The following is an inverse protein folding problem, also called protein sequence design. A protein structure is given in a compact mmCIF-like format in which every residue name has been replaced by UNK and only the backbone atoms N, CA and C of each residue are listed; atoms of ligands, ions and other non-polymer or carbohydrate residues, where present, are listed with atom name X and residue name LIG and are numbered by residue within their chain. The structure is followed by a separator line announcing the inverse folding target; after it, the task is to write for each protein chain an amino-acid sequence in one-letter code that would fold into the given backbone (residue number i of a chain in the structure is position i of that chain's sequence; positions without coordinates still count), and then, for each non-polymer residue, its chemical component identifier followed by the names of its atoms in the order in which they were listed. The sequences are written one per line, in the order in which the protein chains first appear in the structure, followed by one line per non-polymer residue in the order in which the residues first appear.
data_IF_902211728077
#
_entry.id   IF_902211728077
#
_cell.length_a   1.000
_cell.length_b   1.000
_cell.length_c   1.000
_cell.angle_alpha   90.00
_cell.angle_beta   90.00
_cell.angle_gamma   90.00
#
_symmetry.space_group_name_H-M   'P 1'
#
loop_
_entity.id
_entity.type
_entity.pdbx_description
1 polymer ?
#
# COMPACT_ATOMS: atom_id res chain seq x y z
N UNK A 1 25.41 -8.09 2.73
CA UNK A 1 25.58 -7.99 4.07
C UNK A 1 25.31 -8.92 4.78
N UNK A 2 25.81 -10.05 4.97
CA UNK A 2 25.23 -11.03 5.47
C UNK A 2 24.44 -10.96 6.94
N UNK A 3 22.70 -11.56 6.97
CA UNK A 3 22.32 -11.88 7.92
C UNK A 3 22.89 -12.21 9.25
N UNK A 4 23.12 -12.80 10.34
CA UNK A 4 23.58 -13.27 11.66
C UNK A 4 22.52 -13.70 12.51
N UNK A 5 22.45 -14.65 12.98
CA UNK A 5 21.03 -15.08 13.71
C UNK A 5 21.75 -14.57 14.84
N UNK A 6 22.68 -14.64 15.74
CA UNK A 6 23.47 -13.52 17.20
C UNK A 6 23.08 -12.05 16.99
N UNK A 7 22.48 -11.33 16.32
CA UNK A 7 21.62 -9.86 15.45
C UNK A 7 20.28 -9.69 16.30
N UNK A 8 20.30 -8.23 16.35
CA UNK A 8 18.64 -8.36 17.11
C UNK A 8 17.84 -8.39 16.05
N UNK A 9 16.45 -8.46 16.25
CA UNK A 9 15.26 -8.85 15.43
C UNK A 9 15.45 -7.33 14.33
N UNK A 10 15.39 -6.48 14.85
CA UNK A 10 15.78 -5.21 14.10
C UNK A 10 16.50 -5.41 12.93
N UNK A 11 17.84 -5.51 13.32
CA UNK A 11 19.00 -5.59 12.32
C UNK A 11 19.16 -6.35 11.25
N UNK A 12 17.94 -7.59 11.34
CA UNK A 12 18.24 -8.49 10.68
C UNK A 12 16.91 -8.15 9.97
N UNK A 13 15.71 -7.73 10.28
CA UNK A 13 14.63 -7.04 9.26
C UNK A 13 15.18 -5.87 8.37
N UNK A 14 16.20 -4.75 8.43
CA UNK A 14 16.35 -3.82 7.85
C UNK A 14 17.29 -4.27 7.10
N UNK A 15 18.22 -5.36 7.38
CA UNK A 15 19.63 -5.82 6.23
C UNK A 15 18.29 -7.10 5.39
N UNK A 16 17.40 -7.69 6.04
CA UNK A 16 16.42 -8.71 4.92
C UNK A 16 15.95 -7.74 4.25
N UNK A 17 15.43 -6.20 4.28
CA UNK A 17 14.58 -5.65 3.58
C UNK A 17 15.52 -5.01 2.49
N UNK A 18 16.96 -4.50 2.96
CA UNK A 18 17.65 -4.09 1.96
C UNK A 18 18.24 -5.34 1.55
N UNK A 19 18.51 -6.25 1.47
CA UNK A 19 19.19 -7.29 0.33
C UNK A 19 17.72 -7.55 -0.28
N UNK A 20 16.61 -7.60 -0.41
CA UNK A 20 15.72 -7.99 -1.23
C UNK A 20 15.37 -6.61 -2.11
N UNK A 21 15.52 -5.41 -1.69
CA UNK A 21 15.69 -4.37 -2.68
C UNK A 21 16.82 -4.30 -3.29
N UNK A 22 18.32 -5.04 -3.27
CA UNK A 22 19.07 -5.23 -4.16
C UNK A 22 19.11 -6.17 -5.37
N UNK A 23 17.79 -6.93 -5.24
CA UNK A 23 17.80 -8.04 -5.62
C UNK A 23 16.62 -7.43 -7.18
N UNK A 24 17.49 -6.86 -7.91
CA UNK A 24 16.88 -6.45 -9.49
C UNK A 24 16.22 -7.74 -9.94
N UNK A 25 16.97 -8.36 -10.42
CA UNK A 25 16.65 -9.62 -11.11
C UNK A 25 15.33 -10.29 -10.94
N UNK A 26 14.85 -10.08 -9.64
CA UNK A 26 13.62 -10.61 -9.01
C UNK A 26 12.79 -9.77 -9.55
N UNK A 27 13.13 -8.69 -8.74
CA UNK A 27 12.17 -7.18 -9.06
C UNK A 27 11.49 -7.13 -10.23
N UNK A 28 12.75 -7.26 -11.48
CA UNK A 28 12.04 -7.13 -12.93
C UNK A 28 11.29 -7.92 -13.30
N UNK A 29 11.37 -9.67 -12.62
CA UNK A 29 11.11 -10.97 -12.69
C UNK A 29 9.15 -10.60 -12.29
N UNK A 30 9.27 -10.12 -11.39
CA UNK A 30 7.59 -10.19 -10.60
C UNK A 30 6.91 -8.84 -10.45
N UNK A 31 8.16 -7.86 -10.42
CA UNK A 31 6.77 -6.75 -10.17
C UNK A 31 5.75 -6.23 -10.75
N UNK A 32 5.82 -6.60 -11.76
CA UNK A 32 4.39 -5.84 -12.26
C UNK A 32 3.40 -6.82 -12.12
N UNK A 33 3.76 -8.28 -11.78
CA UNK A 33 2.61 -9.41 -11.22
C UNK A 33 2.14 -9.05 -9.84
N UNK A 34 3.38 -8.45 -9.01
CA UNK A 34 2.98 -7.66 -7.86
C UNK A 34 1.89 -6.65 -7.64
N UNK A 35 2.24 -5.85 -8.28
CA UNK A 35 1.73 -3.97 -8.14
C UNK A 35 -0.07 -4.92 -9.12
N UNK A 36 0.08 -5.44 -9.91
CA UNK A 36 -1.42 -6.01 -10.55
C UNK A 36 -2.14 -6.94 -9.62
N UNK A 37 -1.55 -7.83 -8.73
CA UNK A 37 -2.53 -8.63 -7.74
C UNK A 37 -3.12 -7.53 -6.33
N UNK A 38 -2.21 -6.40 -6.50
CA UNK A 38 -2.28 -5.36 -5.44
C UNK A 38 -3.68 -4.49 -5.61
N UNK A 39 -3.39 -3.95 -7.30
CA UNK A 39 -4.54 -3.27 -7.69
C UNK A 39 -5.77 -3.88 -7.78
N UNK A 40 -6.06 -5.32 -7.62
CA UNK A 40 -6.99 -6.16 -8.04
C UNK A 40 -7.39 -6.36 -6.15
N UNK A 41 -6.52 -6.24 -5.39
CA UNK A 41 -7.07 -6.61 -4.55
C UNK A 41 -7.42 -5.48 -3.69
N UNK A 42 -7.19 -4.13 -4.08
CA UNK A 42 -7.63 -2.93 -3.43
C UNK A 42 -8.98 -2.50 -3.89
N UNK A 43 -9.71 -2.67 -5.13
CA UNK A 43 -10.76 -2.42 -5.99
C UNK A 43 -10.95 -2.44 -7.17
N UNK A 44 -9.66 -2.78 -7.92
CA UNK A 44 -9.28 -2.49 -9.57
C UNK A 44 -9.05 -1.31 -9.90
N UNK A 45 -8.54 -0.81 -11.14
CA UNK A 45 -8.30 0.74 -11.96
C UNK A 45 -9.04 0.82 -12.94
N UNK A 46 -9.95 1.57 -13.23
CA UNK A 46 -10.76 1.66 -14.58
C UNK A 46 -9.82 1.80 -15.93
N UNK A 47 -9.24 2.47 -15.61
CA UNK A 47 -8.39 2.12 -17.12
C UNK A 47 -7.22 1.06 -17.71
N UNK A 48 -6.79 0.32 -16.54
CA UNK A 48 -6.35 -1.17 -17.22
C UNK A 48 -7.36 -1.82 -17.67
N UNK A 49 -8.51 -1.84 -16.38
CA UNK A 49 -9.60 -3.00 -16.52
C UNK A 49 -10.45 -2.75 -18.00
N UNK A 50 -10.54 -1.98 -17.91
CA UNK A 50 -11.17 -1.52 -19.22
C UNK A 50 -10.86 -0.93 -20.43
N UNK A 51 -9.56 -1.32 -21.26
CA UNK A 51 -8.39 -1.00 -22.16
C UNK A 51 -8.08 -2.79 -22.65
N UNK A 52 -7.30 -3.23 -21.70
CA UNK A 52 -6.84 -4.42 -21.91
C UNK A 52 -8.17 -5.52 -21.14
N UNK A 53 -8.65 -6.54 -22.33
CA UNK A 53 -9.46 -7.37 -21.48
C UNK A 53 -8.89 -8.56 -21.24
N UNK A 54 -8.34 -8.46 -20.36
CA UNK A 54 -7.16 -9.80 -19.88
C UNK A 54 -8.00 -10.67 -18.92
N UNK A 55 -9.70 -10.38 -18.72
CA UNK A 55 -10.49 -11.40 -17.49
C UNK A 55 -11.65 -11.02 -18.25
N UNK A 56 -11.72 -10.67 -19.39
CA UNK A 56 -13.61 -10.67 -19.77
C UNK A 56 -14.48 -9.73 -19.12
N UNK A 57 -14.43 -9.25 -17.96
CA UNK A 57 -15.45 -8.22 -17.44
C UNK A 57 -14.69 -6.64 -17.34
N UNK A 58 -15.60 -5.90 -17.78
CA UNK A 58 -15.12 -4.26 -17.88
C UNK A 58 -14.63 -4.20 -16.17
N UNK A 59 -14.38 -3.03 -15.72
CA UNK A 59 -13.92 -3.12 -14.57
C UNK A 59 -15.61 -2.01 -14.18
N UNK A 60 -16.11 -2.68 -13.24
CA UNK A 60 -17.65 -2.65 -12.26
C UNK A 60 -17.17 -1.66 -10.95
N UNK A 61 -17.80 0.10 -11.08
CA UNK A 61 -17.74 -0.01 -10.17
C UNK A 61 -18.59 -0.50 -8.59
N UNK A 62 -17.89 -0.37 -7.37
CA UNK A 62 -18.21 -1.11 -6.31
C UNK A 62 -19.73 -1.04 -5.80
N UNK A 63 -20.16 -1.90 -5.16
CA UNK A 63 -21.90 -1.15 -4.78
C UNK A 63 -22.06 -0.43 -3.30
N UNK A 64 -20.43 0.04 -2.88
CA UNK A 64 -20.67 1.05 -1.59
C UNK A 64 -20.06 2.52 -2.20
N UNK A 65 -19.79 3.39 -1.16
CA UNK A 65 -19.67 4.72 -1.47
C UNK A 65 -17.96 5.06 -1.64
N UNK A 66 -17.38 5.91 -2.06
CA UNK A 66 -16.07 6.28 -2.56
C UNK A 66 -15.43 6.77 -1.38
N UNK A 67 -16.05 7.27 -0.32
CA UNK A 67 -15.10 6.61 1.32
C UNK A 67 -15.20 6.00 1.76
N UNK A 68 -15.50 4.79 1.53
CA UNK A 68 -15.99 3.42 1.83
C UNK A 68 -14.67 2.61 1.26
N UNK A 69 -14.97 3.12 -0.14
CA UNK A 69 -13.75 2.64 -0.97
C UNK A 69 -11.82 3.20 -0.27
N UNK A 70 -11.83 4.43 -0.15
CA UNK A 70 -10.54 5.32 0.41
C UNK A 70 -10.55 4.32 1.37
N UNK A 71 -11.37 4.41 2.45
CA UNK A 71 -11.04 3.71 3.95
C UNK A 71 -10.21 2.18 3.85
N UNK A 72 -11.44 1.18 3.10
CA UNK A 72 -10.58 0.03 2.30
C UNK A 72 -9.19 0.27 2.08
N UNK A 73 -8.88 0.76 0.83
CA UNK A 73 -7.55 1.43 0.82
C UNK A 73 -6.30 1.51 1.53
N UNK A 74 -6.92 2.59 2.60
CA UNK A 74 -6.06 3.33 3.46
C UNK A 74 -5.36 1.77 4.30
N UNK A 75 -6.73 1.42 5.08
CA UNK A 75 -6.71 0.14 6.13
C UNK A 75 -5.58 -1.05 5.32
N UNK A 76 -5.71 -1.30 4.18
CA UNK A 76 -5.29 -2.29 3.79
C UNK A 76 -3.86 -2.01 3.23
N UNK A 77 -3.48 -0.65 2.38
CA UNK A 77 -1.96 -0.80 2.19
C UNK A 77 -1.28 0.34 3.11
N UNK A 78 -2.20 1.29 3.80
CA UNK A 78 -1.82 1.96 4.45
C UNK A 78 -1.38 3.56 3.41
N UNK A 79 -1.36 3.79 2.46
CA UNK A 79 -1.26 4.73 1.07
C UNK A 79 -2.37 5.89 1.82
N UNK A 80 -2.35 6.92 2.15
CA UNK A 80 -2.75 8.12 2.17
C UNK A 80 -2.64 9.35 1.19
N UNK A 81 -3.44 10.32 1.05
CA UNK A 81 -3.41 11.07 0.45
C UNK A 81 -4.27 10.81 -0.95
N UNK A 82 -5.03 9.50 -1.35
CA UNK A 82 -5.63 9.33 -2.55
C UNK A 82 -6.77 10.98 -3.61
N UNK A 83 -7.16 11.18 -2.01
CA UNK A 83 -8.39 12.07 -1.95
C UNK A 83 -8.41 13.06 -1.00
N UNK A 84 -8.06 12.49 0.40
CA UNK A 84 -8.04 13.13 1.96
C UNK A 84 -6.82 12.38 1.88
N UNK A 85 -6.12 13.25 2.89
CA UNK A 85 -5.00 12.69 3.79
C UNK A 85 -5.48 12.62 5.18
N UNK A 86 -5.43 11.09 5.99
CA UNK A 86 -5.75 11.51 7.21
C UNK A 86 -4.47 11.13 8.15
N UNK A 87 -4.10 11.82 9.23
CA UNK A 87 -3.16 11.46 10.06
C UNK A 87 -3.13 11.94 11.66
N UNK A 88 -2.67 10.71 12.27
CA UNK A 88 -2.97 11.51 13.50
C UNK A 88 -1.93 11.79 14.19
N UNK A 89 -1.96 12.96 14.56
CA UNK A 89 -1.61 13.73 14.80
C UNK A 89 -1.00 14.33 16.48
N UNK A 90 -0.08 15.36 17.25
CA UNK A 90 -0.56 15.79 18.08
C UNK A 90 -1.50 16.72 18.40
N UNK A 91 -2.43 16.93 19.44
CA UNK A 91 -3.21 18.35 19.29
C UNK A 91 -2.93 19.28 19.73
N UNK A 92 -2.75 20.60 18.99
CA UNK A 92 -2.25 21.61 18.75
C UNK A 92 -2.42 22.85 20.14
N UNK A 93 -3.41 22.28 20.45
CA UNK A 93 -3.70 22.78 22.09
C UNK A 93 -3.08 22.00 22.88
N UNK A 94 -2.63 20.78 22.89
CA UNK A 94 -2.32 20.05 23.63
C UNK A 94 -2.01 18.92 23.76
N UNK A 95 -0.08 19.21 23.81
CA UNK A 95 0.50 17.98 22.81
C UNK A 95 0.22 16.78 23.97
N UNK A 96 0.21 16.87 24.73
CA UNK A 96 -0.60 14.92 25.52
C UNK A 96 -1.24 14.20 24.65
N UNK A 97 -2.26 15.08 24.29
CA UNK A 97 -3.29 14.44 23.28
C UNK A 97 -2.90 14.28 21.90
N UNK A 98 -3.71 13.12 21.05
CA UNK A 98 -3.71 13.18 19.61
C UNK A 98 -5.11 13.22 19.42
N UNK A 99 -4.85 13.49 17.87
CA UNK A 99 -6.45 14.02 17.39
C UNK A 99 -5.86 13.32 15.59
N UNK A 100 -7.35 13.04 14.96
CA UNK A 100 -7.10 12.62 13.55
C UNK A 100 -7.44 14.02 12.82
N UNK A 101 -6.19 14.22 12.22
CA UNK A 101 -6.24 15.42 11.28
C UNK A 101 -6.59 14.96 9.82
N UNK A 102 -7.07 16.00 9.22
CA UNK A 102 -8.16 16.01 7.85
C UNK A 102 -7.04 17.42 6.88
N UNK A 103 -6.27 17.02 6.09
CA UNK A 103 -5.56 17.45 5.11
C UNK A 103 -6.20 17.43 3.53
#
# INVERSE_FOLDING_TARGET
MPILDTESKWDRLAKGYYQKCLDEEELERTGLTAIREIVDWVGGWPTLQGKFVFQGTNWKEWDYSWEQQLALLMNRTGVNAVILELAVTHDPANSTNTVIEVV
#
